data_IF_680968733747
#
_entry.id   IF_680968733747
#
_cell.length_a   1.000
_cell.length_b   1.000
_cell.length_c   1.000
_cell.angle_alpha   90.00
_cell.angle_beta   90.00
_cell.angle_gamma   90.00
#
_symmetry.space_group_name_H-M   'P 1'
#
loop_
_entity.id
_entity.type
_entity.pdbx_description
1 polymer ?
#
# COMPACT_ATOMS: atom_id res chain seq x y z
N UNK A 1 11.07 37.00 70.45
CA UNK A 1 10.17 36.79 69.41
C UNK A 1 11.44 36.49 67.76
N UNK A 2 11.58 35.60 66.88
CA UNK A 2 11.60 35.71 65.58
C UNK A 2 12.01 33.69 65.26
N UNK A 3 10.30 33.42 64.89
CA UNK A 3 10.15 32.09 63.63
C UNK A 3 10.97 32.30 62.62
N UNK A 4 12.22 31.36 62.07
CA UNK A 4 12.48 31.11 61.18
C UNK A 4 11.80 29.86 60.67
N UNK A 5 11.20 29.76 59.43
CA UNK A 5 10.46 28.83 58.92
C UNK A 5 11.16 28.67 57.73
N UNK A 6 11.46 27.79 57.51
CA UNK A 6 12.20 27.18 56.34
C UNK A 6 11.38 26.25 55.59
N UNK A 7 11.15 26.96 54.94
CA UNK A 7 10.26 26.28 53.72
C UNK A 7 11.12 25.41 52.68
N UNK A 8 11.63 24.34 52.65
CA UNK A 8 12.52 23.73 51.53
C UNK A 8 11.42 23.33 50.49
N UNK A 9 11.31 23.95 49.48
CA UNK A 9 10.25 23.41 47.93
C UNK A 9 10.89 22.19 47.73
N UNK A 10 10.03 21.39 47.68
CA UNK A 10 9.87 20.00 47.06
C UNK A 10 9.91 20.51 45.53
N UNK A 11 10.99 20.18 44.73
CA UNK A 11 11.00 20.37 43.04
C UNK A 11 10.74 19.55 42.56
N UNK A 12 9.44 18.44 42.06
CA UNK A 12 9.08 17.54 41.76
C UNK A 12 8.85 17.91 40.32
N UNK A 13 10.22 17.76 39.76
CA UNK A 13 10.64 17.63 38.63
C UNK A 13 9.96 15.89 37.61
N UNK A 14 8.78 16.40 37.69
CA UNK A 14 7.98 15.52 36.67
C UNK A 14 8.92 15.30 35.00
N UNK A 15 9.21 14.60 35.14
CA UNK A 15 9.98 14.12 33.73
C UNK A 15 8.59 13.69 33.48
N UNK A 16 8.01 14.05 32.46
CA UNK A 16 6.99 13.56 31.42
C UNK A 16 8.01 12.78 30.41
N UNK A 17 7.91 11.51 31.11
CA UNK A 17 8.63 10.68 29.77
C UNK A 17 7.22 10.49 28.95
N UNK A 18 7.13 11.11 28.02
CA UNK A 18 6.66 10.84 26.58
C UNK A 18 7.27 9.82 26.09
N UNK A 19 6.19 8.85 25.57
CA UNK A 19 7.27 7.68 25.36
C UNK A 19 7.34 7.34 23.62
N UNK A 20 8.43 8.14 23.41
CA UNK A 20 8.57 8.45 21.49
C UNK A 20 9.29 7.34 21.33
N UNK A 21 7.44 5.90 20.84
CA UNK A 21 7.49 5.32 20.19
C UNK A 21 6.15 5.16 19.32
N UNK A 22 5.52 6.36 19.15
CA UNK A 22 4.63 6.04 18.17
C UNK A 22 5.75 5.83 16.89
N UNK A 23 5.85 4.91 16.60
CA UNK A 23 6.15 4.93 14.70
C UNK A 23 4.73 4.98 14.38
N UNK A 24 4.83 6.50 13.48
CA UNK A 24 3.50 6.90 13.08
C UNK A 24 3.68 5.77 11.17
N UNK A 25 2.51 4.85 11.70
CA UNK A 25 2.33 3.87 10.71
C UNK A 25 1.54 5.00 9.65
N UNK A 26 2.00 5.51 9.04
CA UNK A 26 1.58 6.12 7.44
C UNK A 26 0.77 5.46 6.88
N UNK A 27 -0.66 5.27 6.75
CA UNK A 27 -1.63 4.09 5.91
C UNK A 27 -1.29 4.48 4.48
N UNK A 28 -1.07 3.47 3.88
CA UNK A 28 -1.94 3.95 1.99
C UNK A 28 -2.63 4.82 2.16
N UNK A 29 -3.24 5.49 1.03
CA UNK A 29 -3.96 6.48 0.52
C UNK A 29 -4.79 6.08 -0.37
N UNK A 30 -5.64 6.39 -1.23
CA UNK A 30 -6.32 5.98 -2.02
C UNK A 30 -5.45 6.45 -2.95
N UNK A 31 -4.60 7.77 -2.82
CA UNK A 31 -3.85 7.74 -4.11
C UNK A 31 -2.69 7.41 -4.81
N UNK A 32 -2.38 6.11 -4.10
CA UNK A 32 -1.48 4.71 -4.23
C UNK A 32 -1.98 3.79 -5.20
N UNK A 33 -3.19 3.77 -5.24
CA UNK A 33 -4.10 2.36 -5.75
C UNK A 33 -4.00 2.72 -7.48
N UNK A 34 -3.08 1.59 -8.15
CA UNK A 34 -3.35 1.64 -9.50
C UNK A 34 -3.10 0.25 -9.91
N UNK A 35 -3.74 0.22 -10.84
CA UNK A 35 -4.08 -0.73 -12.31
C UNK A 35 -3.07 -0.53 -13.17
N UNK A 36 -2.53 -2.27 -12.91
CA UNK A 36 -1.42 -2.38 -14.38
C UNK A 36 -1.70 -3.90 -14.85
N UNK A 37 -1.36 -4.01 -16.02
CA UNK A 37 -0.98 -5.43 -16.50
C UNK A 37 0.50 -6.28 -16.08
N UNK A 38 0.82 -7.35 -15.56
CA UNK A 38 1.93 -7.92 -15.14
C UNK A 38 2.87 -8.18 -16.17
N UNK A 39 3.76 -7.84 -16.67
CA UNK A 39 4.85 -8.59 -17.04
C UNK A 39 5.97 -9.62 -17.22
N UNK A 40 6.61 -9.00 -15.62
CA UNK A 40 7.61 -9.83 -15.41
C UNK A 40 8.10 -9.42 -13.57
N UNK A 41 8.37 -10.09 -13.43
CA UNK A 41 9.42 -9.65 -11.43
C UNK A 41 10.51 -10.70 -11.42
N UNK A 42 11.69 -9.26 -11.65
CA UNK A 42 12.93 -10.18 -11.68
C UNK A 42 14.07 -9.87 -10.61
N UNK A 43 14.45 -11.04 -10.01
CA UNK A 43 15.00 -11.01 -8.67
C UNK A 43 16.33 -10.21 -8.78
N UNK A 44 16.72 -8.70 -7.75
CA UNK A 44 17.92 -8.34 -7.50
C UNK A 44 18.86 -8.88 -7.16
N UNK A 45 20.08 -9.12 -7.78
CA UNK A 45 21.05 -10.42 -6.99
C UNK A 45 21.43 -10.03 -6.14
N UNK A 46 21.75 -10.66 -5.38
CA UNK A 46 22.34 -10.53 -3.73
C UNK A 46 21.47 -10.08 -2.86
N UNK A 47 20.10 -10.36 -3.43
CA UNK A 47 19.16 -9.50 -2.59
C UNK A 47 17.49 -11.13 -2.30
N UNK A 48 17.57 -11.31 -1.16
CA UNK A 48 16.31 -12.35 -1.15
C UNK A 48 15.12 -11.78 -1.31
N UNK A 49 14.94 -10.56 -1.21
CA UNK A 49 13.42 -10.07 -1.17
C UNK A 49 12.88 -8.55 -2.00
N UNK A 50 14.25 -8.04 -3.18
CA UNK A 50 14.13 -7.18 -3.76
C UNK A 50 13.64 -7.55 -5.29
N UNK A 51 12.74 -7.12 -5.89
CA UNK A 51 12.40 -7.60 -7.13
C UNK A 51 12.06 -6.50 -7.96
N UNK A 52 12.77 -6.18 -9.21
CA UNK A 52 12.09 -5.06 -10.43
C UNK A 52 11.28 -5.94 -10.92
N UNK A 53 9.71 -4.81 -11.40
CA UNK A 53 8.53 -4.90 -11.69
C UNK A 53 8.82 -4.57 -12.89
N UNK A 54 7.89 -5.36 -13.78
CA UNK A 54 7.91 -4.86 -15.35
C UNK A 54 6.16 -4.80 -15.59
N UNK A 55 5.63 -3.57 -15.94
CA UNK A 55 4.28 -3.34 -16.30
C UNK A 55 4.07 -2.60 -17.17
N UNK A 56 2.63 -3.01 -17.94
CA UNK A 56 2.05 -2.42 -18.93
C UNK A 56 0.73 -1.49 -18.55
N UNK A 57 -0.02 -0.34 -19.13
CA UNK A 57 -0.31 0.21 -18.82
C UNK A 57 -0.97 0.77 -17.54
N UNK A 58 0.42 1.12 -16.39
CA UNK A 58 0.18 1.19 -15.53
C UNK A 58 -0.60 2.48 -15.22
N UNK A 59 -1.77 2.65 -14.59
CA UNK A 59 -2.74 3.53 -14.21
C UNK A 59 -2.55 3.96 -12.25
N UNK A 60 -2.58 5.22 -12.06
CA UNK A 60 -3.22 5.32 -10.67
C UNK A 60 -5.00 5.84 -11.20
N UNK A 61 -5.41 4.93 -10.40
CA UNK A 61 -6.98 4.71 -10.61
C UNK A 61 -7.89 5.87 -9.73
N UNK A 62 -7.39 5.85 -8.49
CA UNK A 62 -8.28 6.79 -7.52
C UNK A 62 -7.08 8.29 -7.00
N UNK A 63 -6.34 8.37 -7.63
CA UNK A 63 -5.51 9.79 -7.82
C UNK A 63 -7.03 11.09 -7.48
N UNK A 64 -6.45 11.81 -6.45
CA UNK A 64 -7.38 12.97 -6.61
C UNK A 64 -6.69 14.21 -7.67
N UNK A 65 -7.45 15.15 -8.20
CA UNK A 65 -6.65 16.46 -8.90
C UNK A 65 -5.27 16.53 -7.94
N UNK A 66 -5.15 17.19 -7.22
CA UNK A 66 -3.64 17.72 -6.23
C UNK A 66 -2.63 16.72 -6.46
N UNK A 67 -2.94 15.31 -6.18
CA UNK A 67 -2.21 14.28 -6.01
C UNK A 67 -1.13 14.64 -7.76
N UNK A 68 -1.46 14.95 -8.40
CA UNK A 68 -1.18 14.79 -10.26
C UNK A 68 -0.08 16.15 -10.32
N UNK A 69 -0.17 17.26 -9.49
CA UNK A 69 1.33 18.02 -9.50
C UNK A 69 1.73 17.71 -8.04
N UNK A 70 1.42 17.00 -7.19
CA UNK A 70 2.71 16.42 -6.46
C UNK A 70 3.25 14.84 -6.81
N UNK A 71 2.86 14.11 -7.28
CA UNK A 71 3.67 12.85 -7.75
C UNK A 71 3.86 12.76 -9.14
N UNK A 72 4.93 12.57 -9.37
CA UNK A 72 5.48 11.96 -10.89
C UNK A 72 5.49 10.82 -11.15
N UNK A 73 5.65 10.61 -12.24
CA UNK A 73 4.88 9.33 -13.53
C UNK A 73 6.15 8.35 -12.74
N UNK A 74 6.03 6.90 -12.30
CA UNK A 74 6.63 5.83 -12.26
C UNK A 74 7.35 5.71 -13.47
N UNK A 75 8.80 5.59 -13.21
CA UNK A 75 9.54 4.92 -14.46
C UNK A 75 10.01 3.71 -14.01
N UNK A 76 10.40 3.35 -12.47
CA UNK A 76 10.75 2.19 -11.99
C UNK A 76 9.74 1.67 -11.00
N UNK A 77 9.52 0.68 -11.10
CA UNK A 77 8.82 -0.22 -10.07
C UNK A 77 9.24 -1.42 -9.38
N UNK A 78 9.28 -1.38 -7.74
CA UNK A 78 10.25 -2.18 -6.93
C UNK A 78 9.07 -2.73 -5.96
N UNK A 79 9.60 -4.20 -5.80
CA UNK A 79 8.58 -4.89 -4.01
C UNK A 79 10.36 -5.33 -3.28
N UNK A 80 9.81 -5.36 -2.47
CA UNK A 80 10.41 -6.01 -0.99
C UNK A 80 9.84 -7.19 -0.34
N UNK A 81 9.03 -8.03 -1.30
CA UNK A 81 8.01 -9.01 -0.72
C UNK A 81 9.27 -10.20 -0.74
N UNK A 82 9.04 -11.03 0.80
CA UNK A 82 10.11 -12.42 0.97
C UNK A 82 9.77 -13.06 -0.06
N UNK A 83 10.62 -13.42 -0.77
CA UNK A 83 11.33 -14.67 -1.11
C UNK A 83 11.88 -15.56 -0.46
N UNK A 84 11.40 -16.86 -0.17
CA UNK A 84 12.46 -17.74 0.34
C UNK A 84 13.31 -18.60 -1.22
N UNK A 85 14.55 -18.89 -0.57
CA UNK A 85 15.35 -20.12 -0.89
C UNK A 85 14.93 -20.56 -2.09
N UNK A 86 13.90 -21.70 -1.65
CA UNK A 86 13.01 -22.77 -2.92
C UNK A 86 12.07 -21.73 -3.43
N UNK A 87 11.40 -20.69 -3.59
CA UNK A 87 10.86 -19.87 -4.12
C UNK A 87 9.23 -20.51 -4.03
N UNK A 88 9.25 -21.39 -2.56
CA UNK A 88 7.94 -21.45 -2.05
C UNK A 88 6.90 -20.15 -1.35
N UNK A 89 7.86 -19.34 -1.69
CA UNK A 89 7.23 -18.00 -1.32
C UNK A 89 7.61 -17.09 -1.95
N UNK A 90 6.96 -17.07 -2.94
CA UNK A 90 7.04 -15.92 -4.28
C UNK A 90 5.91 -15.34 -4.60
N UNK A 91 5.41 -14.12 -4.03
CA UNK A 91 3.49 -14.03 -4.46
C UNK A 91 3.86 -13.91 -5.97
N UNK A 92 4.69 -13.91 -6.80
CA UNK A 92 4.45 -13.57 -8.16
C UNK A 92 4.90 -14.92 -8.72
N UNK A 93 4.88 -16.05 -8.05
CA UNK A 93 5.18 -17.32 -9.04
C UNK A 93 3.25 -17.51 -9.58
N UNK A 94 2.48 -17.38 -9.07
CA UNK A 94 1.10 -17.46 -10.04
C UNK A 94 1.07 -16.46 -10.84
N UNK A 95 1.44 -15.43 -11.15
CA UNK A 95 0.94 -14.26 -11.80
C UNK A 95 1.35 -14.65 -13.35
N UNK A 96 0.67 -14.34 -14.48
CA UNK A 96 1.30 -14.98 -15.32
C UNK A 96 1.08 -13.46 -16.18
N UNK A 97 1.92 -13.98 -17.37
CA UNK A 97 1.86 -12.18 -18.30
C UNK A 97 0.68 -12.02 -19.02
N UNK A 98 0.42 -10.46 -18.46
CA UNK A 98 -0.78 -10.08 -18.71
C UNK A 98 -1.72 -10.27 -17.80
N UNK A 99 -1.68 -11.06 -16.65
CA UNK A 99 -2.80 -10.77 -15.34
C UNK A 99 -3.06 -9.39 -15.37
N UNK A 100 -4.40 -9.29 -14.55
CA UNK A 100 -5.11 -7.35 -14.22
C UNK A 100 -4.42 -7.48 -12.79
N UNK A 101 -3.85 -6.91 -12.54
CA UNK A 101 -3.90 -6.55 -11.04
C UNK A 101 -4.34 -5.35 -11.07
N UNK A 102 -4.55 -4.85 -9.50
CA UNK A 102 -4.33 -3.79 -8.39
C UNK A 102 -3.86 -4.16 -7.25
N UNK A 103 -3.09 -2.52 -7.56
CA UNK A 103 -1.73 -2.79 -6.63
C UNK A 103 -1.63 -1.44 -5.20
N UNK A 104 -0.84 -1.49 -3.94
CA UNK A 104 -0.63 -0.41 -3.96
C UNK A 104 1.06 -0.03 -4.21
N UNK A 105 0.99 1.46 -4.45
CA UNK A 105 2.88 2.20 -4.53
C UNK A 105 2.72 3.46 -4.17
N UNK A 106 3.80 3.57 -3.90
CA UNK A 106 4.43 4.78 -3.46
C UNK A 106 5.74 5.21 -3.74
N UNK A 107 5.95 6.22 -3.95
CA UNK A 107 8.32 6.71 -3.95
C UNK A 107 8.64 6.75 -2.83
N UNK A 108 9.29 6.20 -2.27
CA UNK A 108 9.66 5.95 -0.92
C UNK A 108 10.53 7.50 -0.39
N UNK A 109 11.51 7.31 -1.77
CA UNK A 109 12.42 8.99 -1.60
C UNK A 109 11.97 9.84 -2.31
N UNK A 110 11.89 10.76 -1.61
CA UNK A 110 11.57 12.00 -2.26
C UNK A 110 12.38 12.59 -3.17
N UNK A 111 13.95 12.38 -2.99
CA UNK A 111 14.95 12.60 -4.12
C UNK A 111 14.45 11.31 -5.33
N UNK A 112 14.29 10.58 -5.62
CA UNK A 112 13.87 9.41 -6.48
C UNK A 112 12.49 9.48 -6.44
N UNK A 113 11.21 10.79 -7.08
CA UNK A 113 9.83 10.35 -6.83
C UNK A 113 9.87 9.73 -7.65
N UNK A 114 10.59 9.10 -8.91
CA UNK A 114 10.00 8.56 -10.00
C UNK A 114 9.97 6.49 -9.45
N UNK A 115 10.87 6.49 -8.70
CA UNK A 115 11.10 5.03 -7.95
C UNK A 115 10.02 4.78 -6.99
N UNK A 116 9.04 4.18 -7.73
CA UNK A 116 7.77 3.46 -6.91
C UNK A 116 8.04 1.88 -6.53
N UNK A 117 7.83 2.11 -4.89
CA UNK A 117 7.40 0.56 -4.18
C UNK A 117 6.49 0.44 -4.18
N UNK A 118 6.15 -0.94 -4.90
CA UNK A 118 4.64 -1.67 -4.40
C UNK A 118 4.76 -2.26 -3.24
N UNK A 119 4.00 -2.21 -2.64
CA UNK A 119 3.90 -2.57 -0.89
C UNK A 119 2.50 -4.02 -0.97
N UNK A 120 1.56 -4.13 -1.54
CA UNK A 120 1.20 -5.23 -1.83
C UNK A 120 0.30 -5.18 -3.25
N UNK A 121 -0.49 -6.05 -3.61
CA UNK A 121 -1.77 -6.04 -4.62
C UNK A 121 -2.94 -7.58 -4.69
N UNK A 122 -3.33 -7.50 -5.49
CA UNK A 122 -4.52 -8.55 -6.01
C UNK A 122 -4.61 -8.39 -7.33
N UNK A 123 -5.49 -9.80 -6.96
CA UNK A 123 -5.98 -10.13 -8.84
C UNK A 123 -7.18 -9.32 -8.71
N UNK A 124 -7.31 -8.56 -10.06
CA UNK A 124 -8.74 -8.27 -10.78
C UNK A 124 -9.13 -9.33 -11.48
N UNK A 125 -10.47 -10.21 -10.98
CA UNK A 125 -11.10 -11.01 -11.87
C UNK A 125 -12.26 -10.63 -12.50
N UNK A 126 -12.42 -10.76 -13.66
CA UNK A 126 -13.88 -10.49 -14.01
C UNK A 126 -14.54 -12.02 -13.66
N UNK A 127 -16.15 -11.86 -12.99
CA UNK A 127 -16.92 -12.83 -12.83
C UNK A 127 -18.59 -12.16 -12.98
N UNK A 128 -19.19 -12.69 -14.12
CA UNK A 128 -20.47 -12.09 -14.14
C UNK A 128 -20.85 -10.93 -14.59
N UNK A 129 -19.47 -10.44 -15.83
CA UNK A 129 -19.63 -9.02 -16.17
C UNK A 129 -19.14 -8.23 -15.12
N UNK A 130 -18.55 -8.08 -13.97
CA UNK A 130 -18.80 -7.61 -13.27
C UNK A 130 -16.80 -7.61 -12.20
N UNK A 131 -16.46 -6.38 -12.05
CA UNK A 131 -15.27 -6.60 -11.27
C UNK A 131 -15.26 -6.78 -10.01
N UNK A 132 -13.67 -7.96 -9.79
CA UNK A 132 -13.94 -8.66 -8.82
C UNK A 132 -12.70 -8.65 -8.16
N UNK A 133 -12.42 -8.70 -6.94
CA UNK A 133 -10.92 -8.68 -6.39
C UNK A 133 -10.66 -9.91 -5.46
N UNK A 134 -9.33 -10.71 -5.42
CA UNK A 134 -8.93 -11.58 -4.63
C UNK A 134 -8.47 -10.77 -3.53
N UNK A 135 -7.73 -11.73 -2.26
CA UNK A 135 -7.32 -11.20 -1.28
C UNK A 135 -5.56 -10.55 -1.66
N UNK A 136 -5.27 -9.79 -0.62
CA UNK A 136 -4.18 -9.33 -1.00
C UNK A 136 -3.01 -10.16 -0.70
N UNK A 137 -2.01 -10.20 -2.04
CA UNK A 137 -0.80 -11.17 -2.40
C UNK A 137 0.27 -11.03 -1.12
N UNK A 138 0.21 -9.75 -0.50
CA UNK A 138 1.43 -10.10 0.52
C UNK A 138 0.62 -9.18 1.42
N UNK A 139 1.15 -9.29 3.07
CA UNK A 139 0.46 -8.47 3.86
C UNK A 139 1.39 -7.07 3.93
N UNK A 140 0.58 -6.16 4.38
CA UNK A 140 1.31 -4.89 4.13
C UNK A 140 0.73 -4.13 5.26
N UNK A 141 1.38 -2.74 5.83
CA UNK A 141 1.08 -1.65 6.61
C UNK A 141 -0.55 -1.25 6.39
N UNK A 142 -1.32 -1.54 7.05
CA UNK A 142 -3.05 -0.84 6.70
C UNK A 142 -3.46 -0.36 8.23
N UNK A 143 -4.04 0.58 8.47
CA UNK A 143 -5.08 1.42 8.80
C UNK A 143 -6.23 0.15 9.33
N UNK A 144 -6.20 -0.51 10.09
CA UNK A 144 -7.26 -0.88 10.65
C UNK A 144 -8.79 0.16 11.82
N UNK A 145 -9.07 0.44 10.85
CA UNK A 145 -10.09 1.61 11.01
C UNK A 145 -11.16 0.73 12.28
N UNK A 146 -11.59 -0.18 12.72
CA UNK A 146 -12.25 -1.08 13.62
C UNK A 146 -11.53 -0.80 14.83
N UNK A 147 -10.34 -0.90 14.68
CA UNK A 147 -9.43 -1.21 16.16
C UNK A 147 -8.87 0.22 16.34
N UNK A 148 -8.53 1.09 15.33
CA UNK A 148 -8.02 2.59 14.92
C UNK A 148 -6.73 2.93 15.41
N UNK A 149 -6.19 1.29 15.03
CA UNK A 149 -4.44 1.77 15.04
C UNK A 149 -4.13 0.63 13.65
N UNK A 150 -2.76 1.27 13.36
CA UNK A 150 -1.90 0.77 12.09
C UNK A 150 -1.10 -0.80 12.73
N UNK A 151 -1.14 -1.58 12.09
CA UNK A 151 -0.59 -3.02 11.90
C UNK A 151 0.54 -3.36 10.94
N UNK A 152 1.82 -3.36 10.95
CA UNK A 152 2.71 -3.68 10.27
C UNK A 152 2.84 -5.15 9.34
N UNK A 153 1.86 -5.87 10.16
CA UNK A 153 1.81 -7.62 9.77
C UNK A 153 0.67 -8.16 9.39
N UNK A 154 -0.44 -7.64 9.25
CA UNK A 154 -2.50 -7.58 9.28
C UNK A 154 -2.08 -9.79 8.86
N UNK A 155 -2.75 -10.68 9.22
CA UNK A 155 -3.35 -11.67 8.36
C UNK A 155 -4.25 -11.22 7.55
N UNK A 156 -3.62 -12.11 6.11
CA UNK A 156 -5.05 -12.03 5.31
C UNK A 156 -6.61 -11.07 5.70
N UNK A 157 -7.02 -10.65 6.63
CA UNK A 157 -8.40 -10.49 7.39
C UNK A 157 -8.25 -9.11 6.16
N UNK A 158 -7.62 -7.77 6.47
CA UNK A 158 -7.34 -7.00 5.43
C UNK A 158 -7.71 -6.79 4.24
N UNK A 159 -8.29 -6.36 3.73
CA UNK A 159 -8.82 -5.85 1.97
C UNK A 159 -7.73 -4.98 1.57
N UNK A 160 -7.59 -5.45 0.64
CA UNK A 160 -6.39 -4.19 -0.32
C UNK A 160 -7.20 -2.79 -0.44
N UNK A 161 -7.99 -2.95 -0.39
CA UNK A 161 -8.95 -1.20 -0.13
C UNK A 161 -9.34 -1.00 1.07
N UNK A 162 -8.66 -1.46 2.01
CA UNK A 162 -9.62 -1.44 3.01
C UNK A 162 -8.73 -0.67 4.37
N UNK A 163 -7.69 -0.52 4.07
CA UNK A 163 -6.41 -0.30 4.54
C UNK A 163 -6.62 1.53 4.59
N UNK A 164 -7.04 2.07 4.24
CA UNK A 164 -7.30 3.30 4.04
C UNK A 164 -7.90 4.19 5.74
N UNK A 165 -7.45 5.81 5.72
CA UNK A 165 -8.22 6.10 6.76
C UNK A 165 -9.58 6.43 6.60
N UNK A 166 -10.36 6.38 5.76
CA UNK A 166 -11.43 7.56 5.27
C UNK A 166 -12.62 5.75 4.36
N UNK A 167 -12.56 5.71 4.35
CA UNK A 167 -13.44 4.90 3.69
C UNK A 167 -12.84 3.06 3.59
N UNK A 168 -14.06 2.15 3.42
CA UNK A 168 -13.74 0.79 3.17
C UNK A 168 -13.89 0.09 2.01
N UNK A 169 -13.29 -0.79 1.87
CA UNK A 169 -12.96 -1.27 0.36
C UNK A 169 -14.42 -1.43 -0.82
N UNK A 170 -15.57 -1.53 0.42
CA UNK A 170 -16.60 -1.26 -0.84
C UNK A 170 -17.21 -0.26 -1.40
N UNK A 171 -17.15 1.05 -0.59
CA UNK A 171 -16.76 2.36 -1.28
C UNK A 171 -16.05 2.30 -2.61
N UNK A 172 -14.54 1.57 -2.81
CA UNK A 172 -14.03 1.99 -3.71
C UNK A 172 -14.18 1.38 -4.80
N UNK A 173 -14.51 0.09 -4.09
CA UNK A 173 -14.97 -0.96 -5.06
C UNK A 173 -16.25 -0.42 -6.18
N UNK A 174 -17.02 0.55 -5.34
CA UNK A 174 -18.17 1.30 -5.95
C UNK A 174 -17.90 2.18 -6.93
N UNK A 175 -16.69 3.17 -6.86
CA UNK A 175 -16.14 3.69 -7.65
C UNK A 175 -15.38 3.01 -8.96
N UNK A 176 -14.72 1.85 -8.45
CA UNK A 176 -13.83 1.21 -9.45
C UNK A 176 -14.62 0.93 -10.46
N UNK A 177 -16.48 0.31 -9.98
CA UNK A 177 -17.48 -0.35 -11.06
C UNK A 177 -17.89 1.13 -11.80
N UNK A 178 -17.82 2.10 -11.27
CA UNK A 178 -18.40 3.49 -11.61
C UNK A 178 -17.67 3.89 -12.86
N UNK A 179 -16.19 3.88 -12.76
CA UNK A 179 -15.63 3.55 -13.62
C UNK A 179 -15.19 3.14 -14.86
N UNK A 180 -15.68 1.93 -14.11
CA UNK A 180 -15.81 0.67 -15.34
C UNK A 180 -16.74 -0.49 -15.15
N UNK A 181 -17.63 0.05 -15.74
CA UNK A 181 -19.18 -0.48 -15.36
C UNK A 181 -18.94 -1.80 -15.81
N UNK A 182 -18.13 -2.59 -16.84
CA UNK A 182 -17.81 -3.68 -17.67
C UNK A 182 -17.22 -4.46 -17.42
N UNK A 183 -16.64 -5.58 -17.73
CA UNK A 183 -15.00 -6.01 -17.60
C UNK A 183 -14.94 -5.94 -18.92
N UNK A 184 -15.74 -5.93 -20.42
CA UNK A 184 -14.91 -5.02 -21.22
C UNK A 184 -14.09 -3.89 -21.21
N UNK A 185 -15.23 -2.73 -20.41
CA UNK A 185 -14.74 -1.28 -20.57
C UNK A 185 -12.95 -1.24 -19.49
N UNK A 186 -13.36 -2.38 -18.38
CA UNK A 186 -11.87 -2.44 -17.45
C UNK A 186 -10.32 -3.31 -18.57
N UNK A 187 -10.90 -4.09 -19.85
CA UNK A 187 -9.64 -4.62 -20.27
C UNK A 187 -9.67 -3.41 -21.50
N UNK A 188 -10.45 -2.70 -22.09
CA UNK A 188 -10.38 -1.95 -23.00
C UNK A 188 -9.31 -1.18 -21.89
N UNK A 189 -9.48 -0.09 -21.00
CA UNK A 189 -8.52 0.55 -20.00
C UNK A 189 -7.33 -0.12 -20.08
N UNK A 190 -7.00 -1.27 -20.05
CA UNK A 190 -5.89 -1.75 -19.90
C UNK A 190 -5.39 -3.34 -20.46
N UNK A 191 -5.43 -3.00 -21.85
CA UNK A 191 -5.01 -3.94 -23.08
C UNK A 191 -3.91 -4.74 -22.74
N UNK A 192 -3.98 -5.97 -23.04
CA UNK A 192 -2.83 -6.77 -23.32
C UNK A 192 -2.03 -6.38 -24.11
N UNK A 193 -0.08 -6.62 -23.66
CA UNK A 193 0.41 -6.24 -24.61
C UNK A 193 1.64 -7.65 -24.57
#
# INVERSE_FOLDING_TARGET
MKKQFTFSRLLITGLLIFPLTAFACIPHSPNDVFIARFQAAQKVAKTNNHQLLTWTDSKFILRDLSAWFKYSNAQQWQSYFPTDIDNKIDPFRNLKKNDLIIGLAYAPDGNQPQNYRVTSFAYLKCQNNQITMSHPVSHFTAWDRKNKRCYGDHPKSIQLLDGFLKHDQSYYLKKLRAKYPTCQTLFSAFPKS
#
